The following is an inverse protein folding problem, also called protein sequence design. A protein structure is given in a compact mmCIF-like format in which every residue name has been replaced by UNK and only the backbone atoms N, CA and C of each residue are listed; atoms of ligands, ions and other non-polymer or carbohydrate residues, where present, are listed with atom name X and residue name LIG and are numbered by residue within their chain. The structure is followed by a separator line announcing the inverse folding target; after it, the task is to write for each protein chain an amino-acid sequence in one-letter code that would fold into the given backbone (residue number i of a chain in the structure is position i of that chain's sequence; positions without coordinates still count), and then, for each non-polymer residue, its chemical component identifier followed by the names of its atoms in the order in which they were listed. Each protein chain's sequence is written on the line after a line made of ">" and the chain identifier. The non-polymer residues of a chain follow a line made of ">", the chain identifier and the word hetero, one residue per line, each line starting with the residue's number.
data_IF_606920255751
#
_entry.id   IF_606920255751
#
_cell.length_a   1.000
_cell.length_b   1.000
_cell.length_c   1.000
_cell.angle_alpha   90.00
_cell.angle_beta   90.00
_cell.angle_gamma   90.00
#
_symmetry.space_group_name_H-M   'P 1'
#
loop_
_entity.id
_entity.type
_entity.pdbx_description
1 polymer ?
#
# COMPACT_ATOMS: atom_id res chain seq x y z
N UNK A 1 -35.11 59.53 -34.49
CA UNK A 1 -33.68 59.26 -33.50
C UNK A 1 -33.98 58.24 -32.72
N UNK A 2 -34.73 58.33 -31.79
CA UNK A 2 -35.07 57.24 -30.64
C UNK A 2 -35.48 55.98 -30.97
N UNK A 3 -36.11 55.69 -32.10
CA UNK A 3 -37.10 54.20 -32.81
C UNK A 3 -36.06 53.15 -33.22
N UNK A 4 -35.11 53.60 -33.25
CA UNK A 4 -34.15 52.27 -33.35
C UNK A 4 -33.29 51.80 -32.52
N UNK A 5 -33.09 53.28 -31.62
CA UNK A 5 -32.29 52.23 -30.21
C UNK A 5 -33.40 51.57 -29.45
N UNK A 6 -34.37 52.12 -29.13
CA UNK A 6 -35.23 51.10 -28.30
C UNK A 6 -35.83 49.50 -28.86
N UNK A 7 -35.67 49.51 -30.38
CA UNK A 7 -35.92 48.16 -30.71
C UNK A 7 -34.66 47.54 -30.59
N UNK A 8 -33.25 48.17 -31.14
CA UNK A 8 -32.05 47.22 -30.64
C UNK A 8 -31.72 47.06 -29.25
N UNK A 9 -32.27 47.93 -28.23
CA UNK A 9 -31.90 47.56 -27.04
C UNK A 9 -32.86 46.35 -26.54
N UNK A 10 -34.01 46.56 -26.66
CA UNK A 10 -35.27 45.86 -26.37
C UNK A 10 -35.00 44.10 -27.33
N UNK A 11 -34.55 44.17 -28.57
CA UNK A 11 -34.29 43.09 -29.02
C UNK A 11 -32.77 42.14 -28.42
N UNK A 12 -32.08 43.14 -28.02
CA UNK A 12 -30.35 43.13 -27.63
C UNK A 12 -30.52 42.28 -25.76
N UNK A 13 -31.74 43.32 -25.10
CA UNK A 13 -32.02 42.83 -23.42
C UNK A 13 -32.10 41.70 -23.66
N UNK A 14 -33.39 40.82 -24.43
CA UNK A 14 -33.68 40.04 -24.74
C UNK A 14 -32.93 38.72 -25.00
N UNK A 15 -31.83 38.57 -25.60
CA UNK A 15 -31.19 37.71 -25.92
C UNK A 15 -30.36 37.92 -24.80
N UNK A 16 -29.80 38.97 -24.18
CA UNK A 16 -28.49 38.74 -23.41
C UNK A 16 -29.05 38.28 -21.82
N UNK A 17 -30.52 38.76 -21.57
CA UNK A 17 -31.57 37.71 -20.38
C UNK A 17 -31.80 36.67 -20.92
N UNK A 18 -31.86 36.19 -21.75
CA UNK A 18 -31.69 34.41 -22.52
C UNK A 18 -30.40 33.90 -22.47
N UNK A 19 -29.32 34.65 -22.68
CA UNK A 19 -28.75 33.91 -22.44
C UNK A 19 -27.42 33.81 -20.94
N UNK A 20 -27.77 34.85 -20.61
CA UNK A 20 -28.03 34.55 -18.60
C UNK A 20 -28.53 33.46 -17.90
N UNK A 21 -29.91 33.61 -18.65
CA UNK A 21 -30.82 32.18 -17.88
C UNK A 21 -29.68 31.27 -18.39
N UNK A 22 -29.36 30.78 -19.83
CA UNK A 22 -29.12 30.02 -19.97
C UNK A 22 -27.67 29.60 -19.50
N UNK A 23 -26.69 30.46 -19.24
CA UNK A 23 -25.40 30.03 -18.25
C UNK A 23 -25.26 29.98 -17.19
N UNK A 24 -26.74 30.28 -16.12
CA UNK A 24 -26.90 29.91 -14.92
C UNK A 24 -27.10 28.72 -14.62
N UNK A 25 -28.86 28.55 -15.84
CA UNK A 25 -28.84 26.81 -15.58
C UNK A 25 -27.61 25.88 -15.80
N UNK A 26 -27.13 25.93 -17.10
CA UNK A 26 -25.36 25.56 -17.25
C UNK A 26 -24.44 25.21 -15.69
N UNK A 27 -24.20 26.65 -15.31
CA UNK A 27 -23.68 26.38 -14.16
C UNK A 27 -23.94 25.95 -12.62
N UNK A 28 -25.36 25.78 -12.99
CA UNK A 28 -26.17 24.81 -11.96
C UNK A 28 -26.32 23.46 -12.04
N UNK A 29 -26.54 22.86 -13.33
CA UNK A 29 -26.10 22.01 -13.88
C UNK A 29 -24.80 21.40 -14.04
N UNK A 30 -23.65 22.01 -13.92
CA UNK A 30 -22.49 21.60 -13.55
C UNK A 30 -21.83 21.76 -12.13
N UNK A 31 -22.68 22.18 -11.27
CA UNK A 31 -21.90 22.06 -9.77
C UNK A 31 -23.27 20.66 -9.31
N UNK A 32 -24.06 20.28 -9.74
CA UNK A 32 -25.22 19.50 -9.51
C UNK A 32 -23.90 18.01 -10.15
N UNK A 33 -23.35 18.30 -11.00
CA UNK A 33 -22.81 16.97 -11.70
C UNK A 33 -21.66 16.70 -11.14
N UNK A 34 -21.23 17.90 -10.44
CA UNK A 34 -19.56 17.84 -9.77
C UNK A 34 -20.23 16.98 -8.74
N UNK A 35 -21.11 17.36 -7.93
CA UNK A 35 -21.41 17.11 -6.80
C UNK A 35 -21.86 15.16 -6.63
N UNK A 36 -21.98 14.55 -8.07
CA UNK A 36 -22.10 13.54 -7.98
C UNK A 36 -21.64 13.11 -8.56
N UNK A 37 -20.70 13.26 -9.51
CA UNK A 37 -19.32 13.00 -10.03
C UNK A 37 -18.32 12.59 -8.69
N UNK A 38 -18.20 13.50 -7.64
CA UNK A 38 -17.57 13.42 -6.54
C UNK A 38 -18.11 12.49 -5.51
N UNK A 39 -19.44 12.13 -5.59
CA UNK A 39 -19.77 11.48 -4.80
C UNK A 39 -19.84 9.98 -5.41
N UNK A 40 -19.85 9.67 -6.71
CA UNK A 40 -19.73 8.98 -7.73
C UNK A 40 -18.05 7.90 -7.57
N UNK A 41 -17.58 8.95 -7.66
CA UNK A 41 -15.86 8.77 -7.73
C UNK A 41 -15.79 8.34 -6.25
N UNK A 42 -15.91 8.54 -5.25
CA UNK A 42 -15.98 8.09 -3.91
C UNK A 42 -17.21 6.93 -3.64
N UNK A 43 -17.75 7.04 -4.28
CA UNK A 43 -18.27 5.62 -4.11
C UNK A 43 -17.73 4.60 -4.77
N UNK A 44 -17.86 4.76 -6.00
CA UNK A 44 -16.44 3.98 -6.80
C UNK A 44 -15.32 3.36 -5.78
N UNK A 45 -14.87 4.35 -5.41
CA UNK A 45 -13.49 3.92 -4.91
C UNK A 45 -14.14 3.42 -3.02
N UNK A 46 -14.74 3.94 -2.71
CA UNK A 46 -16.05 3.07 -1.27
C UNK A 46 -16.77 2.38 -1.12
N UNK A 47 -15.54 0.99 -2.22
CA UNK A 47 -16.08 -0.17 -0.97
C UNK A 47 -15.03 -0.06 0.14
N UNK A 48 -14.02 0.73 0.09
CA UNK A 48 -13.11 0.95 0.57
C UNK A 48 -12.63 2.42 0.89
N UNK A 49 -13.28 2.93 2.31
CA UNK A 49 -12.81 4.44 2.40
C UNK A 49 -11.14 4.54 2.84
N UNK A 50 -10.81 5.55 2.14
CA UNK A 50 -9.18 5.88 2.24
C UNK A 50 -8.24 6.27 3.40
N UNK A 51 -9.38 6.21 4.31
CA UNK A 51 -9.28 6.39 5.86
C UNK A 51 -9.42 4.89 6.67
N UNK A 52 -9.81 3.72 6.26
CA UNK A 52 -9.95 2.42 6.38
C UNK A 52 -8.65 1.85 5.61
N UNK A 53 -8.41 1.89 4.11
CA UNK A 53 -7.15 1.21 3.96
C UNK A 53 -5.84 2.28 4.65
N UNK A 54 -5.70 3.12 5.13
CA UNK A 54 -4.84 3.79 5.25
C UNK A 54 -4.51 3.69 6.86
N UNK A 55 -5.38 3.28 8.00
CA UNK A 55 -6.02 2.82 9.10
C UNK A 55 -5.03 1.30 9.17
N UNK A 56 -5.46 -0.25 8.22
CA UNK A 56 -5.49 -1.50 8.29
C UNK A 56 -4.14 -1.45 7.65
N UNK A 57 -3.76 -0.60 6.58
CA UNK A 57 -2.22 -0.17 6.64
C UNK A 57 -1.63 -0.27 7.19
N UNK A 58 -1.93 0.89 8.14
CA UNK A 58 -0.93 1.32 9.36
C UNK A 58 -1.24 0.67 10.36
N UNK A 59 -2.00 -0.19 10.82
CA UNK A 59 -2.78 -1.05 11.49
C UNK A 59 -1.25 -2.55 11.25
N UNK A 60 -1.36 -2.75 9.75
CA UNK A 60 -0.43 -3.91 8.94
C UNK A 60 1.00 -4.02 9.50
N UNK A 61 1.61 -2.28 9.31
CA UNK A 61 2.76 -2.39 9.85
C UNK A 61 3.20 -1.38 11.23
N UNK A 62 2.16 -1.42 11.77
CA UNK A 62 2.17 -1.45 13.47
C UNK A 62 2.37 -2.85 13.65
N UNK A 63 1.79 -3.67 13.20
CA UNK A 63 1.34 -4.92 13.45
C UNK A 63 2.89 -5.87 13.56
N UNK A 64 3.12 -5.60 11.84
CA UNK A 64 4.52 -6.51 11.44
C UNK A 64 5.69 -5.57 12.70
N UNK A 65 5.71 -4.29 13.35
CA UNK A 65 6.87 -3.92 13.94
C UNK A 65 6.52 -3.94 15.39
N UNK A 66 4.78 -4.69 15.88
CA UNK A 66 4.36 -4.98 16.88
C UNK A 66 4.57 -6.98 17.27
N UNK A 67 4.23 -7.28 16.36
CA UNK A 67 4.55 -8.82 16.49
C UNK A 67 5.53 -8.75 16.82
N UNK A 68 6.16 -9.03 17.73
CA UNK A 68 6.97 -9.65 18.73
C UNK A 68 8.12 -11.00 17.82
N UNK A 69 7.14 -11.32 16.73
CA UNK A 69 8.01 -11.93 15.72
C UNK A 69 8.81 -11.12 14.60
N UNK A 70 9.75 -12.25 14.85
CA UNK A 70 10.80 -11.70 13.96
C UNK A 70 10.72 -12.32 11.87
N UNK A 71 10.38 -11.00 11.32
CA UNK A 71 10.35 -11.24 10.35
C UNK A 71 11.58 -11.11 9.51
N UNK A 72 12.11 -11.98 8.61
CA UNK A 72 13.29 -12.66 7.37
C UNK A 72 12.83 -13.19 6.16
N UNK A 73 13.14 -12.54 5.43
CA UNK A 73 12.66 -13.18 3.93
C UNK A 73 14.24 -13.55 3.15
N UNK A 74 14.57 -14.69 2.53
CA UNK A 74 15.59 -15.11 1.96
C UNK A 74 14.95 -15.17 0.32
N UNK A 75 15.27 -14.79 -0.60
CA UNK A 75 15.95 -15.11 -2.47
C UNK A 75 16.20 -16.60 -2.37
N UNK A 76 15.62 -17.05 -3.63
CA UNK A 76 16.37 -18.36 -3.96
C UNK A 76 17.87 -18.52 -3.70
N UNK A 77 18.35 -17.12 -3.43
CA UNK A 77 20.19 -18.07 -3.76
C UNK A 77 20.65 -17.42 -2.58
N UNK A 78 19.63 -18.11 -1.51
CA UNK A 78 19.79 -17.46 0.19
C UNK A 78 20.43 -15.71 0.68
N UNK A 79 20.29 -14.98 -0.21
CA UNK A 79 20.53 -13.44 0.10
C UNK A 79 19.03 -13.03 0.75
N UNK A 80 19.29 -12.04 2.11
CA UNK A 80 18.20 -11.59 2.46
C UNK A 80 17.69 -10.56 1.46
N UNK A 81 16.22 -10.69 1.74
CA UNK A 81 15.68 -9.46 0.60
C UNK A 81 15.21 -8.53 1.76
N UNK A 82 14.47 -9.01 3.03
CA UNK A 82 13.60 -8.31 3.63
C UNK A 82 14.15 -9.02 5.27
N UNK A 83 14.23 -8.05 6.27
CA UNK A 83 14.50 -8.02 7.62
C UNK A 83 13.49 -7.32 8.45
N UNK A 84 13.09 -7.52 9.68
CA UNK A 84 12.86 -6.38 10.73
C UNK A 84 13.33 -6.37 12.00
N UNK A 85 12.64 -5.54 12.38
CA UNK A 85 13.71 -4.82 13.75
C UNK A 85 14.02 -5.71 14.76
N UNK A 86 12.72 -6.64 15.00
CA UNK A 86 12.71 -7.62 15.76
C UNK A 86 13.54 -8.94 15.42
N UNK A 87 13.40 -9.66 14.08
CA UNK A 87 14.40 -10.48 13.89
C UNK A 87 15.83 -10.05 14.20
N UNK A 88 16.37 -8.84 13.84
CA UNK A 88 18.04 -8.54 14.13
C UNK A 88 17.89 -8.63 15.42
N UNK A 89 16.92 -8.53 16.64
CA UNK A 89 17.09 -8.36 17.99
C UNK A 89 16.94 -9.78 18.33
N UNK A 90 15.98 -10.77 17.45
CA UNK A 90 16.07 -12.20 18.41
C UNK A 90 16.75 -13.06 17.58
N UNK A 91 17.69 -12.91 16.86
CA UNK A 91 18.21 -13.59 16.10
C UNK A 91 20.41 -12.70 16.78
N UNK A 92 20.00 -11.52 17.75
CA UNK A 92 21.15 -11.25 18.26
C UNK A 92 21.99 -10.57 17.05
N UNK A 93 22.06 -10.28 16.03
CA UNK A 93 22.38 -9.58 14.94
C UNK A 93 23.49 -8.22 15.23
N UNK A 94 24.38 -8.01 15.76
CA UNK A 94 25.03 -6.68 15.71
C UNK A 94 25.25 -5.94 14.88
N UNK A 95 24.74 -6.50 13.52
CA UNK A 95 25.02 -5.60 12.40
C UNK A 95 23.61 -4.40 12.23
N UNK A 96 24.14 -3.09 11.77
CA UNK A 96 23.41 -2.49 11.31
C UNK A 96 21.88 -2.93 10.14
N UNK A 97 20.99 -2.29 10.15
CA UNK A 97 20.40 -3.37 9.24
C UNK A 97 20.23 -3.11 8.02
N UNK A 98 20.78 -1.95 7.63
CA UNK A 98 20.89 -1.37 6.27
C UNK A 98 22.59 -2.16 5.42
N UNK A 99 22.67 -3.36 6.32
CA UNK A 99 24.12 -3.78 5.90
C UNK A 99 23.99 -5.23 6.18
N UNK A 100 22.44 -5.40 6.51
CA UNK A 100 21.89 -7.33 6.03
C UNK A 100 21.57 -7.09 4.55
N UNK A 101 21.19 -6.29 3.93
CA UNK A 101 20.48 -6.22 2.72
C UNK A 101 21.53 -6.78 1.61
N UNK A 102 20.99 -8.11 0.84
CA UNK A 102 21.67 -8.30 -0.55
C UNK A 102 23.32 -9.22 0.35
N UNK A 103 23.38 -9.80 1.44
CA UNK A 103 23.93 -10.06 2.13
C UNK A 103 23.60 -11.76 2.35
N UNK A 104 24.45 -12.70 2.26
CA UNK A 104 23.73 -14.24 2.56
C UNK A 104 23.66 -13.98 4.07
N UNK A 105 22.22 -15.01 4.15
CA UNK A 105 22.21 -15.27 5.89
C UNK A 105 22.95 -16.04 6.53
N UNK A 106 23.57 -17.55 5.81
CA UNK A 106 24.50 -17.74 6.02
C UNK A 106 25.79 -17.03 7.09
N UNK A 107 25.77 -15.55 6.39
CA UNK A 107 26.87 -15.19 7.36
C UNK A 107 26.49 -14.18 8.64
N UNK A 108 25.31 -14.28 9.02
CA UNK A 108 24.44 -13.70 10.09
C UNK A 108 23.93 -14.57 10.82
N UNK A 109 23.43 -15.81 10.28
CA UNK A 109 22.27 -16.82 10.69
C UNK A 109 23.01 -18.09 10.86
N UNK A 110 23.53 -18.90 11.79
CA UNK A 110 23.43 -20.07 12.44
C UNK A 110 23.26 -20.53 13.05
N UNK A 111 22.54 -22.60 12.78
CA UNK A 111 22.46 -22.96 11.41
C UNK A 111 21.94 -22.58 10.24
N UNK A 112 22.70 -22.31 9.42
CA UNK A 112 21.80 -21.61 8.37
C UNK A 112 20.84 -23.19 7.52
N UNK A 113 20.94 -23.79 7.91
CA UNK A 113 19.55 -24.95 7.52
C UNK A 113 18.37 -24.44 6.73
N UNK A 114 17.73 -23.84 8.00
CA UNK A 114 16.56 -23.64 7.87
C UNK A 114 16.09 -22.44 7.24
N UNK A 115 17.09 -22.03 6.35
CA UNK A 115 17.14 -20.55 5.02
C UNK A 115 17.37 -21.41 3.77
N UNK A 116 17.68 -22.45 3.88
CA UNK A 116 17.68 -23.61 3.07
C UNK A 116 16.71 -23.74 1.23
N UNK A 117 16.77 -23.44 0.42
CA UNK A 117 15.49 -23.28 -0.47
C UNK A 117 15.85 -25.21 -0.98
N UNK A 118 16.18 -26.11 -0.23
CA UNK A 118 15.86 -27.00 -0.96
C UNK A 118 14.48 -27.79 0.33
N UNK A 119 14.41 -27.49 1.03
CA UNK A 119 13.29 -27.70 1.92
C UNK A 119 12.04 -26.96 1.18
N UNK A 120 11.38 -28.07 0.46
CA UNK A 120 10.08 -27.04 -0.35
C UNK A 120 8.88 -27.21 0.27
N UNK A 121 8.77 -27.98 1.65
CA UNK A 121 7.85 -27.87 2.43
C UNK A 121 7.51 -26.84 3.19
N UNK A 122 6.42 -26.30 3.45
CA UNK A 122 5.98 -25.44 4.95
C UNK A 122 6.39 -25.77 5.99
N UNK A 123 6.81 -24.94 6.70
CA UNK A 123 7.26 -25.87 8.00
C UNK A 123 6.67 -24.77 9.12
N UNK A 124 5.18 -25.01 9.60
CA UNK A 124 4.46 -24.59 10.62
C UNK A 124 4.92 -24.91 12.30
N UNK A 125 5.44 -23.79 12.84
CA UNK A 125 5.53 -23.97 14.14
C UNK A 125 6.92 -24.82 14.99
N UNK A 126 8.25 -24.86 13.93
CA UNK A 126 9.10 -25.62 15.09
C UNK A 126 10.15 -24.61 15.07
N UNK A 127 10.41 -25.78 16.38
CA UNK A 127 11.47 -24.91 17.42
C UNK A 127 13.15 -24.89 17.24
N UNK A 128 13.60 -24.12 16.56
CA UNK A 128 14.94 -23.67 15.98
C UNK A 128 15.82 -23.09 16.72
N UNK A 129 17.27 -23.93 17.14
CA UNK A 129 18.04 -22.99 17.44
C UNK A 129 18.85 -22.58 16.20
N UNK A 130 19.15 -20.71 16.34
CA UNK A 130 19.57 -19.94 15.51
C UNK A 130 20.42 -18.96 16.30
N UNK A 131 22.11 -18.61 16.32
CA UNK A 131 23.10 -18.08 16.98
C UNK A 131 23.14 -18.70 18.41
N UNK A 132 22.39 -19.28 19.00
CA UNK A 132 22.14 -20.02 20.39
C UNK A 132 21.24 -19.31 20.61
N UNK A 133 20.33 -18.59 20.17
CA UNK A 133 18.25 -18.22 20.97
C UNK A 133 17.99 -19.72 19.94
N UNK A 134 16.71 -19.96 21.10
CA UNK A 134 16.06 -20.42 20.82
C UNK A 134 14.48 -20.17 20.46
N UNK A 135 14.26 -20.27 19.10
CA UNK A 135 13.29 -19.85 18.49
C UNK A 135 12.00 -20.67 18.22
N UNK A 136 10.83 -20.09 18.02
CA UNK A 136 9.87 -20.40 17.40
C UNK A 136 9.72 -19.80 16.02
N UNK A 137 10.03 -20.86 15.13
CA UNK A 137 9.96 -20.16 13.37
C UNK A 137 9.13 -21.07 12.62
N UNK A 138 8.04 -20.17 11.85
CA UNK A 138 7.27 -20.78 10.70
C UNK A 138 7.63 -20.26 9.40
N UNK A 139 7.87 -21.32 8.18
CA UNK A 139 8.59 -20.80 7.34
C UNK A 139 7.02 -20.62 6.36
N UNK A 140 6.91 -19.73 5.81
CA UNK A 140 5.63 -19.43 4.21
C UNK A 140 6.17 -19.18 3.06
N UNK A 141 6.51 -19.89 2.07
CA UNK A 141 6.34 -19.91 0.94
C UNK A 141 5.80 -19.06 0.26
N UNK A 142 5.87 -18.22 -0.35
CA UNK A 142 5.04 -16.79 -1.42
C UNK A 142 5.62 -17.03 -2.66
N UNK A 143 4.71 -17.69 -3.37
CA UNK A 143 5.54 -17.80 -5.12
C UNK A 143 3.85 -16.55 -5.61
N UNK A 144 4.83 -14.96 -5.63
CA UNK A 144 4.71 -14.29 -6.69
C UNK A 144 5.09 -14.73 -8.09
N UNK A 145 4.61 -14.11 -9.56
CA UNK A 145 4.70 -14.85 -10.23
C UNK A 145 5.82 -15.21 -11.51
N UNK A 146 7.09 -14.59 -10.77
CA UNK A 146 8.14 -14.56 -11.06
C UNK A 146 9.21 -14.57 -10.11
N UNK A 147 8.97 -14.63 -8.86
CA UNK A 147 9.63 -14.85 -7.71
C UNK A 147 9.68 -15.47 -6.60
N UNK A 148 10.24 -16.50 -5.90
CA UNK A 148 10.07 -17.67 -4.72
C UNK A 148 10.41 -16.49 -3.73
N UNK A 149 9.54 -16.14 -2.88
CA UNK A 149 9.63 -15.10 -1.53
C UNK A 149 9.18 -16.03 -0.55
N UNK A 150 10.08 -16.54 0.44
CA UNK A 150 10.35 -17.43 1.57
C UNK A 150 10.16 -16.19 2.37
N UNK A 151 9.36 -16.31 3.56
CA UNK A 151 8.97 -15.67 4.84
C UNK A 151 9.22 -16.39 5.89
N UNK A 152 9.89 -15.92 7.09
CA UNK A 152 10.03 -16.23 7.98
C UNK A 152 9.83 -15.33 9.06
#
# INVERSE_FOLDING_TARGET
>A
MGYLESNVQSLASRYLTQTIVLAIVLLLVMLLFSKIFSNYVQKQLSGMSPAQIARAFRLRIGILNSVAEGVLAVDTSGKIMVINKSAIKILGIEKPRESLFDTHVSEHCYPSDLFTPQVEEEVSETTVNINGETLLASRTIMRDDEKIVAMW
#
